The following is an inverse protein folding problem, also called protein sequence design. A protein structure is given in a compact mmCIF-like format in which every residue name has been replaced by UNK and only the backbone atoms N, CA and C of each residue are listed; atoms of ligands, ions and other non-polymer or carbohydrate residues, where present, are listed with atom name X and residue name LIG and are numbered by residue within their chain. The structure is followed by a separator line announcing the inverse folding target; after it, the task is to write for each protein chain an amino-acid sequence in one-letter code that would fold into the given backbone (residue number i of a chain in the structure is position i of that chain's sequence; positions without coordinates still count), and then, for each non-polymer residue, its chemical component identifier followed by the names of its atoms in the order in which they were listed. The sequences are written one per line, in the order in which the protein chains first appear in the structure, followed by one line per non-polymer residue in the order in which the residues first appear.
data_IF_382405254294
#
_entry.id   IF_382405254294
#
_cell.length_a   1.000
_cell.length_b   1.000
_cell.length_c   1.000
_cell.angle_alpha   90.00
_cell.angle_beta   90.00
_cell.angle_gamma   90.00
#
_symmetry.space_group_name_H-M   'P 1'
#
loop_
_entity.id
_entity.type
_entity.pdbx_description
1 polymer ?
#
# COMPACT_ATOMS: atom_id res chain seq x y z
N UNK A 1 14.68 11.82 2.55
CA UNK A 1 13.25 11.54 2.75
C UNK A 1 13.06 10.53 1.73
N UNK A 2 13.04 10.76 -0.36
CA UNK A 2 12.83 9.98 -0.99
C UNK A 2 14.03 8.94 -1.23
N UNK A 3 15.44 9.03 -0.99
CA UNK A 3 16.18 8.52 -0.89
C UNK A 3 16.06 7.22 0.37
N UNK A 4 15.61 7.43 1.03
CA UNK A 4 15.30 6.25 1.88
C UNK A 4 13.75 5.32 1.81
N UNK A 5 12.92 6.11 1.51
CA UNK A 5 12.02 5.35 0.84
C UNK A 5 12.11 4.33 -0.33
N UNK A 6 13.22 4.70 -1.45
CA UNK A 6 13.49 4.17 -2.34
C UNK A 6 14.50 2.89 -1.79
N UNK A 7 15.10 3.15 -0.70
CA UNK A 7 16.22 1.93 -0.28
C UNK A 7 15.50 0.77 0.49
N UNK A 8 14.39 1.51 1.00
CA UNK A 8 13.03 0.15 2.43
C UNK A 8 12.11 -0.21 0.81
N UNK A 9 11.93 0.45 -0.49
CA UNK A 9 11.56 -0.15 -1.78
C UNK A 9 12.61 -1.42 -1.92
N UNK A 10 13.50 -0.99 -2.41
CA UNK A 10 14.23 -1.98 -2.93
C UNK A 10 14.92 -3.23 -1.69
N UNK A 11 14.96 -2.82 -0.70
CA UNK A 11 15.11 -4.25 0.50
C UNK A 11 13.47 -4.74 0.17
N UNK A 12 12.32 -4.56 0.31
CA UNK A 12 11.10 -5.10 0.21
C UNK A 12 10.79 -5.80 -1.11
N UNK A 13 11.35 -4.78 -2.21
CA UNK A 13 11.05 -5.89 -3.38
C UNK A 13 12.38 -7.20 -3.69
N UNK A 14 13.39 -6.80 -2.67
CA UNK A 14 14.61 -7.99 -2.95
C UNK A 14 14.24 -9.33 -2.12
N UNK A 15 13.09 -8.74 -1.12
CA UNK A 15 12.78 -9.67 0.09
C UNK A 15 11.49 -10.15 -0.53
N UNK A 16 10.95 -9.73 -1.35
CA UNK A 16 9.53 -10.14 -1.68
C UNK A 16 9.25 -9.88 -2.69
N UNK A 17 9.47 -10.21 -3.74
CA UNK A 17 9.33 -9.83 -5.31
C UNK A 17 8.15 -9.95 -5.76
N UNK A 18 6.96 -10.26 -4.88
CA UNK A 18 5.33 -10.83 -5.08
C UNK A 18 4.54 -9.25 -5.04
N UNK A 19 5.63 -8.29 -4.03
CA UNK A 19 5.16 -6.66 -4.08
C UNK A 19 5.95 -5.97 -5.18
N UNK A 20 4.71 -5.65 -6.21
CA UNK A 20 4.80 -5.48 -7.85
C UNK A 20 5.04 -3.84 -7.75
N UNK A 21 4.20 -2.89 -6.98
CA UNK A 21 3.94 -1.87 -6.96
C UNK A 21 4.30 -1.06 -5.39
N UNK A 22 4.89 0.07 -5.20
CA UNK A 22 4.54 0.59 -3.97
C UNK A 22 5.05 2.07 -3.86
N UNK A 23 4.15 2.81 -2.94
CA UNK A 23 4.23 4.40 -2.94
C UNK A 23 4.14 4.42 -1.19
N UNK A 24 4.11 5.90 -1.03
CA UNK A 24 4.24 6.31 0.26
C UNK A 24 3.25 7.96 0.14
N UNK A 25 1.87 7.77 0.61
CA UNK A 25 1.40 9.13 1.10
C UNK A 25 1.45 9.70 2.43
N UNK A 26 1.88 10.94 2.41
CA UNK A 26 1.72 11.93 3.71
C UNK A 26 0.66 12.85 3.51
N UNK A 27 -0.04 13.00 4.61
CA UNK A 27 -0.84 14.49 4.60
C UNK A 27 -2.10 14.39 3.12
N UNK A 28 -2.38 13.43 2.81
CA UNK A 28 -3.23 12.72 1.68
C UNK A 28 -2.41 12.72 -0.07
N UNK A 29 -1.38 13.29 0.47
CA UNK A 29 -0.49 13.38 -1.19
C UNK A 29 0.79 12.43 -1.17
N UNK A 30 0.24 11.68 -2.12
CA UNK A 30 1.74 10.81 -3.08
C UNK A 30 3.19 11.56 -2.62
N UNK A 31 3.94 11.06 -1.34
CA UNK A 31 5.31 11.78 -1.83
C UNK A 31 6.21 11.45 -2.21
N UNK A 32 5.61 9.52 -3.06
CA UNK A 32 6.67 9.23 -3.66
C UNK A 32 6.33 7.72 -4.08
N UNK A 33 6.51 6.87 -5.37
CA UNK A 33 5.75 6.03 -5.85
C UNK A 33 6.80 5.05 -6.60
N UNK A 34 6.88 4.14 -6.78
CA UNK A 34 7.05 3.70 -8.06
C UNK A 34 6.60 3.99 -9.17
N UNK A 35 7.46 3.96 -10.46
CA UNK A 35 7.05 4.04 -11.72
C UNK A 35 6.24 3.76 -12.55
N UNK A 36 5.96 2.55 -12.05
CA UNK A 36 4.82 1.26 -13.07
C UNK A 36 3.20 1.29 -12.46
N UNK A 37 2.90 2.72 -11.74
CA UNK A 37 1.28 2.93 -11.37
C UNK A 37 1.59 4.57 -10.83
N UNK A 38 0.53 5.25 -10.99
CA UNK A 38 0.05 6.26 -10.41
C UNK A 38 -1.06 6.28 -9.85
N UNK A 39 -0.84 6.95 -8.43
CA UNK A 39 -1.68 6.81 -7.50
C UNK A 39 -2.27 8.59 -7.20
N UNK A 40 -1.74 9.43 -7.70
CA UNK A 40 -2.05 11.32 -7.57
C UNK A 40 -3.24 11.54 -7.65
N UNK A 41 -4.31 10.45 -8.62
CA UNK A 41 -5.59 11.23 -8.69
C UNK A 41 -6.32 10.51 -7.37
N UNK A 42 -6.03 9.70 -7.47
CA UNK A 42 -7.20 8.46 -6.67
C UNK A 42 -6.40 8.43 -5.19
N UNK A 43 -5.32 8.74 -4.49
CA UNK A 43 -4.91 8.73 -3.19
C UNK A 43 -6.24 9.36 -2.41
N UNK A 44 -7.23 10.02 -2.57
CA UNK A 44 -7.71 11.08 -1.64
C UNK A 44 -9.08 9.57 -1.21
N UNK A 45 -9.58 8.94 -2.64
CA UNK A 45 -10.35 7.91 -2.87
C UNK A 45 -10.12 6.66 -1.84
N UNK A 46 -8.76 6.21 -2.16
CA UNK A 46 -8.24 5.19 -1.35
C UNK A 46 -7.67 5.55 0.11
N UNK A 47 -7.24 6.80 0.54
CA UNK A 47 -6.95 6.60 2.01
C UNK A 47 -8.44 6.59 3.01
N UNK A 48 -9.75 7.15 2.36
CA UNK A 48 -11.14 7.50 2.70
C UNK A 48 -11.32 6.18 2.90
N UNK A 49 -11.29 5.10 1.98
CA UNK A 49 -12.01 3.83 1.96
C UNK A 49 -10.93 3.05 3.06
N UNK A 50 -9.99 3.25 3.23
CA UNK A 50 -8.90 2.78 4.67
C UNK A 50 -9.80 2.80 6.51
N UNK A 51 -9.60 4.49 5.95
CA UNK A 51 -10.49 5.16 6.81
C UNK A 51 -11.87 5.30 7.61
N UNK A 52 -12.25 4.54 6.70
CA UNK A 52 -14.09 4.26 6.75
C UNK A 52 -14.34 2.77 7.07
N UNK A 53 -13.00 1.87 6.76
CA UNK A 53 -13.41 0.79 6.75
C UNK A 53 -14.58 -0.17 5.35
N UNK A 54 -14.16 0.76 4.30
CA UNK A 54 -15.08 0.23 2.80
C UNK A 54 -14.87 -0.62 2.95
N UNK A 55 -16.25 -1.26 2.07
CA UNK A 55 -16.09 -2.60 1.54
C UNK A 55 -15.60 -2.87 0.50
N UNK A 56 -15.12 -1.65 -0.52
CA UNK A 56 -14.38 -2.16 -1.23
C UNK A 56 -13.39 -0.60 -1.92
N UNK A 57 -12.10 -0.66 -2.86
CA UNK A 57 -11.93 0.82 -3.17
C UNK A 57 -11.34 0.78 -4.63
N UNK A 58 -11.38 1.62 -5.30
CA UNK A 58 -10.99 1.33 -6.63
C UNK A 58 -9.70 2.16 -7.01
N UNK A 59 -9.15 1.64 -7.82
CA UNK A 59 -7.59 2.42 -8.30
C UNK A 59 -7.07 1.82 -9.60
N UNK A 60 -6.63 2.75 -10.93
CA UNK A 60 -5.80 1.85 -11.78
C UNK A 60 -7.19 1.07 -12.89
N UNK A 61 -8.80 1.46 -12.47
CA UNK A 61 -9.56 0.75 -12.94
C UNK A 61 -9.85 0.09 -12.70
N UNK A 62 -9.30 -0.82 -11.36
CA UNK A 62 -9.61 -2.18 -10.78
C UNK A 62 -10.35 -2.13 -9.83
N UNK A 63 -11.19 -2.49 -9.24
CA UNK A 63 -11.98 -2.61 -8.03
C UNK A 63 -11.63 -3.81 -7.03
N UNK A 64 -10.86 -3.78 -5.74
CA UNK A 64 -10.90 -4.42 -5.18
C UNK A 64 -12.00 -4.09 -3.66
N UNK A 65 -12.03 -5.92 -3.59
CA UNK A 65 -13.33 -5.96 -2.25
C UNK A 65 -12.40 -5.98 -0.71
N UNK A 66 -12.12 -5.38 0.44
CA UNK A 66 -12.14 -5.83 1.68
C UNK A 66 -11.74 -7.11 1.87
N UNK A 67 -10.91 -7.53 1.98
CA UNK A 67 -10.72 -8.76 3.08
C UNK A 67 -10.45 -8.84 4.52
N UNK A 68 -9.70 -7.80 5.00
CA UNK A 68 -9.62 -7.22 6.36
C UNK A 68 -9.09 -6.31 6.61
N UNK A 69 -9.84 -5.25 7.89
CA UNK A 69 -8.84 -4.12 8.18
C UNK A 69 -9.03 -4.08 9.74
N UNK A 70 -7.95 -2.99 9.94
CA UNK A 70 -7.59 -2.51 11.09
C UNK A 70 -7.44 -1.12 11.26
N UNK A 71 -6.51 -0.53 12.50
CA UNK A 71 -6.76 1.19 12.84
C UNK A 71 -5.43 1.03 12.22
N UNK A 72 -4.51 0.10 11.54
CA UNK A 72 -3.38 0.31 11.31
C UNK A 72 -2.89 -0.06 9.50
N UNK A 73 -3.96 -1.21 9.18
CA UNK A 73 -3.71 -1.44 8.04
C UNK A 73 -5.56 -1.83 6.80
N UNK A 74 -5.19 -2.17 5.66
CA UNK A 74 -6.72 -1.80 5.08
C UNK A 74 -5.75 -3.32 4.12
N UNK A 75 -6.63 -4.19 3.89
CA UNK A 75 -5.83 -5.18 2.84
C UNK A 75 -7.27 -5.67 1.99
N UNK A 76 -7.29 -5.42 0.90
CA UNK A 76 -8.28 -5.63 -0.03
C UNK A 76 -8.18 -6.52 -1.75
N UNK A 77 -8.61 -7.21 -2.05
CA UNK A 77 -8.63 -8.12 -3.01
C UNK A 77 -9.25 -7.99 -4.23
N UNK A 78 -8.71 -7.70 -5.43
CA UNK A 78 -9.32 -7.88 -6.60
C UNK A 78 -9.94 -9.20 -7.21
N UNK A 79 -11.62 -9.28 -7.72
CA UNK A 79 -11.74 -10.36 -8.65
C UNK A 79 -10.58 -10.77 -10.10
N UNK A 80 -11.26 -11.99 -10.46
CA UNK A 80 -9.73 -12.14 -11.74
C UNK A 80 -8.64 -12.14 -11.91
N UNK A 81 -8.02 -12.55 -10.70
CA UNK A 81 -6.35 -12.36 -10.06
C UNK A 81 -6.10 -10.95 -10.87
N UNK A 82 -6.15 -10.44 -10.71
CA UNK A 82 -6.05 -8.71 -10.32
C UNK A 82 -5.40 -8.18 -9.31
N UNK A 83 -5.10 -9.19 -8.23
CA UNK A 83 -4.10 -8.77 -7.20
C UNK A 83 -4.42 -8.19 -5.79
N UNK A 84 -4.00 -7.78 -5.18
CA UNK A 84 -4.13 -7.27 -3.36
C UNK A 84 -3.67 -5.61 -3.50
N UNK A 85 -4.38 -4.47 -2.77
CA UNK A 85 -4.30 -3.93 -3.18
C UNK A 85 -4.23 -3.58 -1.61
N UNK A 86 -2.92 -3.11 -0.38
CA UNK A 86 -2.40 -3.58 0.45
C UNK A 86 -1.65 -1.83 1.18
N UNK A 87 -2.67 -1.16 2.70
CA UNK A 87 -2.24 -0.04 2.74
C UNK A 87 -2.21 -0.43 4.60
N UNK A 88 -0.93 0.34 4.98
CA UNK A 88 -0.39 0.26 6.09
C UNK A 88 0.04 1.47 6.66
N UNK A 89 -0.31 1.76 7.82
CA UNK A 89 -0.22 3.00 8.36
C UNK A 89 1.63 3.23 9.08
N UNK A 90 2.02 4.32 8.62
CA UNK A 90 3.59 4.21 8.77
C UNK A 90 3.61 4.83 10.74
N UNK A 91 2.56 6.17 10.29
CA UNK A 91 2.44 7.22 11.60
C UNK A 91 0.92 8.38 11.47
N UNK A 92 0.36 9.18 11.91
CA UNK A 92 -0.73 9.72 11.77
C UNK A 92 -0.99 10.00 10.54
N UNK A 93 -0.48 10.24 9.73
CA UNK A 93 -1.02 10.88 8.77
C UNK A 93 0.18 10.48 6.98
N UNK A 94 0.56 9.14 7.92
CA UNK A 94 1.38 8.69 6.83
C UNK A 94 0.84 7.27 6.23
N UNK A 95 1.18 7.01 4.69
CA UNK A 95 0.80 5.69 4.51
C UNK A 95 1.71 4.79 3.43
N UNK A 96 2.23 3.65 4.17
CA UNK A 96 2.46 2.32 2.84
C UNK A 96 1.55 1.84 2.16
N UNK A 97 1.75 1.62 0.66
CA UNK A 97 0.79 1.48 0.00
C UNK A 97 1.10 0.69 -0.94
N UNK A 98 0.77 -0.65 -1.23
CA UNK A 98 1.69 -1.47 -2.17
C UNK A 98 0.29 -2.25 -3.02
N UNK A 99 1.23 -2.88 -3.90
CA UNK A 99 0.10 -3.27 -4.72
C UNK A 99 1.24 -5.07 -5.03
N UNK A 100 0.19 -6.01 -4.61
CA UNK A 100 0.47 -7.48 -4.40
C UNK A 100 0.29 -8.19 -5.58
N UNK A 101 0.69 -9.07 -6.46
CA UNK A 101 0.29 -9.98 -7.15
C UNK A 101 -0.69 -11.35 -6.64
N UNK A 102 -1.36 -11.59 -7.98
CA UNK A 102 -2.56 -12.54 -7.69
C UNK A 102 -1.50 -13.72 -6.49
N UNK A 103 -0.72 -14.43 -6.75
CA UNK A 103 0.04 -15.29 -6.32
C UNK A 103 1.00 -14.83 -5.05
N UNK A 104 0.28 -14.06 -4.46
CA UNK A 104 0.71 -13.86 -2.89
C UNK A 104 -0.38 -13.73 -2.04
N UNK A 105 0.07 -14.16 -0.83
CA UNK A 105 -1.24 -14.72 0.20
C UNK A 105 -1.20 -13.22 0.92
N UNK A 106 -2.02 -12.06 1.08
CA UNK A 106 -2.14 -10.91 1.25
C UNK A 106 -1.88 -10.71 2.90
N UNK A 107 -2.35 -11.37 3.77
CA UNK A 107 -2.01 -11.37 4.91
C UNK A 107 -1.03 -11.83 5.57
N UNK A 108 0.02 -12.71 4.28
CA UNK A 108 1.70 -12.42 4.97
C UNK A 108 2.11 -11.48 4.06
N UNK A 109 2.06 -10.97 3.00
CA UNK A 109 2.07 -9.92 2.37
C UNK A 109 2.46 -8.43 3.01
N UNK A 110 1.53 -8.25 3.65
CA UNK A 110 1.17 -7.20 4.71
C UNK A 110 2.03 -7.40 6.03
N UNK A 111 2.41 -8.15 6.04
CA UNK A 111 4.16 -8.34 7.34
C UNK A 111 4.86 -7.64 7.30
N UNK A 112 5.32 -7.90 5.80
CA UNK A 112 6.70 -7.54 4.97
C UNK A 112 6.49 -5.66 4.53
N UNK A 113 5.12 -5.24 4.75
CA UNK A 113 4.94 -3.76 4.06
C UNK A 113 4.90 -3.36 5.39
N UNK A 114 4.46 -4.14 7.06
CA UNK A 114 4.31 -3.51 8.10
C UNK A 114 6.07 -3.21 8.98
N UNK A 115 6.93 -4.19 8.05
CA UNK A 115 8.26 -4.23 8.90
C UNK A 115 9.03 -2.75 7.78
N UNK A 116 8.33 -2.77 6.83
CA UNK A 116 9.11 -1.46 5.61
C UNK A 116 8.27 -0.24 6.53
N UNK A 117 6.60 0.04 6.50
CA UNK A 117 6.04 1.02 7.33
C UNK A 117 7.27 0.97 8.94
N UNK A 118 7.54 0.08 9.41
CA UNK A 118 8.58 0.23 10.88
C UNK A 118 9.99 0.91 10.91
N UNK A 119 9.99 1.04 9.38
CA UNK A 119 11.60 1.61 8.88
C UNK A 119 11.82 2.92 8.84
N UNK A 120 10.20 2.92 8.59
CA UNK A 120 10.13 4.67 7.76
C UNK A 120 9.44 5.44 8.74
N UNK A 121 9.05 5.00 10.07
CA UNK A 121 8.42 5.61 11.12
C UNK A 121 9.46 6.99 11.33
N UNK A 122 8.79 7.94 11.59
CA UNK A 122 9.98 9.56 12.33
C UNK A 122 10.23 9.59 11.21
N UNK A 123 10.70 8.99 10.19
CA UNK A 123 11.19 9.95 9.03
C UNK A 123 10.26 10.30 7.65
N UNK A 124 9.01 10.15 8.17
CA UNK A 124 8.27 10.87 7.08
C UNK A 124 7.36 12.23 7.66
#
# INVERSE_FOLDING_TARGET
MTLLIGQEWNLLFTNNPKIHAFAVAKDGAIIWQTENWNLVEEIDGILKAADKDASKVSTGGVTYKLVTSSDDSYIATADDDKGHLILVLIDENSWAIAFAAPTAVPELAVIDIKKTAIQLRGHM
#
